data_IF_085035381763
#
_entry.id   IF_085035381763
#
_cell.length_a   1.000
_cell.length_b   1.000
_cell.length_c   1.000
_cell.angle_alpha   90.00
_cell.angle_beta   90.00
_cell.angle_gamma   90.00
#
_symmetry.space_group_name_H-M   'P 1'
#
loop_
_entity.id
_entity.type
_entity.pdbx_description
1 polymer ?
#
# COMPACT_ATOMS: atom_id res chain seq x y z
N UNK A 1 -19.07 -0.92 5.36
CA UNK A 1 -18.38 -2.52 4.64
C UNK A 1 -17.60 -2.66 5.25
N UNK A 2 -17.37 -3.34 6.49
CA UNK A 2 -15.67 -3.60 7.48
C UNK A 2 -15.03 -4.51 6.03
N UNK A 3 -13.88 -3.68 6.05
CA UNK A 3 -12.37 -5.31 5.18
C UNK A 3 -11.85 -5.28 6.56
N UNK A 4 -11.88 -6.82 7.24
CA UNK A 4 -10.68 -6.88 7.55
C UNK A 4 -9.27 -7.77 6.74
N UNK A 5 -8.65 -7.42 7.95
CA UNK A 5 -6.45 -7.33 7.58
C UNK A 5 -5.89 -8.50 8.33
N UNK A 6 -5.56 -9.11 8.21
CA UNK A 6 -5.08 -9.69 9.19
C UNK A 6 -3.24 -10.04 8.86
N UNK A 7 -2.57 -9.93 10.02
CA UNK A 7 -1.09 -10.22 10.18
C UNK A 7 -1.05 -11.65 10.32
N UNK A 8 0.36 -12.10 9.62
CA UNK A 8 1.09 -13.69 10.18
C UNK A 8 2.47 -13.58 10.53
N UNK A 9 2.54 -14.48 11.49
CA UNK A 9 3.56 -14.74 11.96
C UNK A 9 3.54 -16.49 12.09
N UNK A 10 4.96 -17.28 11.89
CA UNK A 10 4.91 -18.19 12.30
C UNK A 10 5.76 -19.02 13.36
N UNK A 11 4.99 -20.38 13.67
CA UNK A 11 6.11 -21.82 14.84
C UNK A 11 5.57 -21.37 16.00
N UNK A 12 5.65 -22.50 16.74
CA UNK A 12 4.87 -22.85 18.40
C UNK A 12 5.49 -23.32 19.46
N UNK A 13 5.48 -23.58 20.06
CA UNK A 13 5.66 -22.51 21.85
C UNK A 13 6.23 -22.74 22.98
N UNK A 14 7.17 -21.89 23.53
CA UNK A 14 7.13 -22.73 25.11
C UNK A 14 6.24 -21.97 26.32
N UNK A 15 6.12 -22.31 27.12
CA UNK A 15 4.80 -22.35 28.12
C UNK A 15 4.87 -20.61 28.31
N UNK A 16 3.72 -19.98 28.56
CA UNK A 16 3.28 -18.75 28.64
C UNK A 16 4.39 -17.80 29.88
N UNK A 17 5.02 -16.90 28.89
CA UNK A 17 5.51 -15.34 29.34
C UNK A 17 4.70 -14.69 28.94
N UNK A 18 3.66 -14.18 29.24
CA UNK A 18 2.67 -13.23 28.94
C UNK A 18 2.96 -12.72 27.75
N UNK A 19 1.91 -13.15 26.52
CA UNK A 19 2.16 -12.51 24.79
C UNK A 19 1.74 -11.13 25.06
N UNK A 20 2.45 -10.18 25.12
CA UNK A 20 1.80 -9.19 24.25
C UNK A 20 0.79 -9.18 23.00
N UNK A 21 -0.23 -9.55 23.90
CA UNK A 21 -1.17 -9.58 22.72
C UNK A 21 -0.92 -7.86 21.90
N UNK A 22 -0.54 -8.14 20.27
CA UNK A 22 -0.61 -6.77 19.46
C UNK A 22 -1.70 -6.47 19.28
N UNK A 23 -2.02 -5.55 19.72
CA UNK A 23 -3.40 -4.85 19.32
C UNK A 23 -3.95 -4.73 18.30
N UNK A 24 -4.54 -4.98 17.62
CA UNK A 24 -5.19 -5.08 15.91
C UNK A 24 -4.80 -3.20 15.46
N UNK A 25 -4.53 -3.62 14.21
CA UNK A 25 -4.23 -2.52 13.65
C UNK A 25 -5.51 -1.79 13.09
N UNK A 26 -6.16 -0.72 12.99
CA UNK A 26 -7.25 -0.32 12.44
C UNK A 26 -6.60 1.02 12.05
N UNK A 27 -7.58 0.73 10.58
CA UNK A 27 -7.67 1.71 9.23
C UNK A 27 -8.92 2.35 9.14
N UNK A 28 -8.89 3.41 9.08
CA UNK A 28 -10.25 4.67 8.68
C UNK A 28 -10.46 4.58 7.29
N UNK A 29 -11.57 5.08 6.46
CA UNK A 29 -11.15 5.52 5.57
C UNK A 29 -11.28 7.08 4.70
N UNK A 30 -10.76 7.26 4.02
CA UNK A 30 -10.84 8.65 3.63
C UNK A 30 -11.71 9.29 2.97
N UNK A 31 -12.40 10.35 2.88
CA UNK A 31 -13.72 10.90 2.42
C UNK A 31 -13.10 10.81 0.78
N UNK A 32 -14.47 10.60 -0.09
CA UNK A 32 -14.37 10.09 -0.98
C UNK A 32 -14.77 11.94 -2.19
N UNK A 33 -13.68 12.13 -2.92
CA UNK A 33 -13.72 13.10 -3.52
C UNK A 33 -15.02 13.30 -4.42
N UNK A 34 -15.37 12.42 -4.88
CA UNK A 34 -16.62 12.59 -5.51
C UNK A 34 -17.62 12.65 -4.79
N UNK A 35 -17.84 12.43 -3.65
CA UNK A 35 -18.60 12.64 -2.58
C UNK A 35 -18.69 14.13 -1.73
N UNK A 36 -17.92 14.43 -2.18
CA UNK A 36 -17.30 15.67 -0.66
C UNK A 36 -16.66 16.30 -1.72
N UNK A 37 -17.01 17.41 -3.14
CA UNK A 37 -15.75 17.92 -4.10
C UNK A 37 -15.62 19.36 -3.61
N UNK A 38 -16.36 19.92 -2.85
CA UNK A 38 -16.34 21.70 -2.11
C UNK A 38 -15.44 21.42 -1.13
N UNK A 39 -14.10 21.54 -0.21
CA UNK A 39 -13.36 21.99 0.84
C UNK A 39 -12.95 20.26 0.87
N UNK A 40 -12.62 19.83 0.02
CA UNK A 40 -12.33 18.50 -0.07
C UNK A 40 -10.95 18.19 1.03
N UNK A 41 -9.76 19.08 0.41
CA UNK A 41 -8.82 18.86 0.95
C UNK A 41 -8.40 19.28 2.65
N UNK A 42 -9.51 20.32 3.32
CA UNK A 42 -9.70 20.43 4.42
C UNK A 42 -10.31 19.25 5.11
N UNK A 43 -11.09 19.01 4.62
CA UNK A 43 -12.56 17.27 4.88
C UNK A 43 -11.00 16.39 5.23
N UNK A 44 -10.35 15.96 4.07
CA UNK A 44 -9.51 15.11 4.27
C UNK A 44 -8.44 15.55 5.50
N UNK A 45 -8.02 16.48 5.57
CA UNK A 45 -6.85 16.78 6.75
C UNK A 45 -7.69 16.84 8.43
N UNK A 46 -9.41 17.09 8.20
CA UNK A 46 -10.21 16.89 9.60
C UNK A 46 -10.87 15.40 9.51
N UNK A 47 -10.45 14.59 8.72
CA UNK A 47 -10.77 13.16 8.78
C UNK A 47 -9.70 12.41 9.40
N UNK A 48 -8.71 13.48 8.75
CA UNK A 48 -6.77 12.52 9.27
C UNK A 48 -7.10 12.37 10.75
N UNK A 49 -6.97 13.75 11.54
CA UNK A 49 -6.86 13.84 12.71
C UNK A 49 -8.04 13.86 13.55
N UNK A 50 -8.99 13.73 13.03
CA UNK A 50 -9.78 12.70 13.70
C UNK A 50 -9.78 11.38 13.85
N UNK A 51 -9.36 10.60 13.19
CA UNK A 51 -8.66 9.22 12.65
C UNK A 51 -7.40 8.52 13.78
N UNK A 52 -6.48 9.52 13.77
CA UNK A 52 -5.20 9.64 14.53
C UNK A 52 -5.51 9.99 16.22
N UNK A 53 -6.64 10.83 16.47
CA UNK A 53 -6.99 10.82 17.79
C UNK A 53 -7.98 9.78 18.44
N UNK A 54 -8.45 8.74 17.09
CA UNK A 54 -9.16 7.51 17.70
C UNK A 54 -8.43 6.77 17.49
N UNK A 55 -7.10 6.80 17.83
CA UNK A 55 -5.57 5.79 17.83
C UNK A 55 -6.10 4.83 16.50
N UNK A 56 -6.79 5.08 15.59
CA UNK A 56 -6.19 4.22 14.41
C UNK A 56 -4.96 4.31 13.73
N UNK A 57 -4.39 3.28 13.49
CA UNK A 57 -3.04 2.94 13.03
C UNK A 57 -2.71 3.20 11.85
N UNK A 58 -4.17 3.74 10.81
CA UNK A 58 -3.30 4.40 9.66
C UNK A 58 -5.11 4.83 9.01
N UNK A 59 -4.87 5.00 6.93
CA UNK A 59 -6.43 5.64 6.62
C UNK A 59 -6.12 5.02 5.25
N UNK A 60 -7.01 4.82 5.35
CA UNK A 60 -7.23 3.81 3.82
C UNK A 60 -7.42 5.11 2.13
N UNK A 61 -6.53 5.27 1.87
CA UNK A 61 -6.79 6.10 0.23
C UNK A 61 -6.88 5.62 -0.74
N UNK A 62 -8.15 5.19 -0.91
CA UNK A 62 -8.92 4.15 -2.19
C UNK A 62 -8.30 4.72 -3.36
N UNK A 63 -8.90 4.44 -4.79
CA UNK A 63 -8.47 4.81 -6.06
C UNK A 63 -9.42 3.99 -6.91
N UNK A 64 -9.84 4.93 -7.67
CA UNK A 64 -10.59 4.23 -9.20
C UNK A 64 -10.33 5.48 -9.91
N UNK A 65 -11.01 5.15 -11.32
CA UNK A 65 -10.35 6.02 -12.47
C UNK A 65 -11.63 7.91 -11.91
N UNK A 66 -11.97 7.84 -11.17
CA UNK A 66 -13.27 8.69 -11.10
C UNK A 66 -12.64 9.55 -9.55
N UNK A 67 -11.70 9.49 -9.04
CA UNK A 67 -11.03 9.86 -7.66
C UNK A 67 -10.08 10.65 -7.81
N UNK A 68 -9.84 11.68 -6.84
CA UNK A 68 -8.12 12.05 -7.20
C UNK A 68 -6.77 10.92 -6.69
N UNK A 69 -5.70 11.71 -6.94
CA UNK A 69 -4.60 10.95 -7.23
C UNK A 69 -4.40 10.66 -5.35
N UNK A 70 -4.75 9.00 -4.79
CA UNK A 70 -4.52 8.47 -3.65
C UNK A 70 -3.17 9.21 -3.17
N UNK A 71 -2.07 9.23 -3.67
CA UNK A 71 -0.49 9.64 -3.48
C UNK A 71 -0.37 11.03 -3.20
N UNK A 72 -0.83 11.81 -4.29
CA UNK A 72 -1.15 13.70 -3.70
C UNK A 72 -2.16 13.68 -2.28
N UNK A 73 -2.87 12.77 -2.36
CA UNK A 73 -3.73 12.70 -1.08
C UNK A 73 -3.66 12.29 0.56
N UNK A 74 -2.29 11.05 0.26
CA UNK A 74 -1.38 10.67 1.20
C UNK A 74 -0.37 12.06 1.79
N UNK A 75 0.02 12.79 1.21
CA UNK A 75 0.90 13.86 1.33
C UNK A 75 -0.10 14.49 2.40
N UNK A 76 -1.15 15.28 1.82
CA UNK A 76 -2.04 15.99 2.86
C UNK A 76 -2.31 15.67 4.23
N UNK A 77 -2.42 13.84 4.74
CA UNK A 77 -2.76 13.43 5.21
C UNK A 77 -1.51 13.34 6.36
N UNK A 78 0.01 12.84 5.53
CA UNK A 78 0.62 13.11 6.57
C UNK A 78 1.58 14.58 7.34
N UNK A 79 1.32 15.62 6.12
CA UNK A 79 1.27 16.82 6.64
C UNK A 79 0.83 17.04 7.86
N UNK A 80 -0.96 16.45 8.24
CA UNK A 80 -1.68 17.01 9.01
C UNK A 80 -1.77 16.33 10.39
N UNK A 81 -0.90 15.13 10.22
CA UNK A 81 -0.85 14.30 11.64
C UNK A 81 0.40 13.74 11.87
N UNK A 82 0.89 13.63 13.15
CA UNK A 82 1.29 13.27 13.69
C UNK A 82 2.34 11.84 13.99
N UNK A 83 1.44 10.83 13.69
CA UNK A 83 1.20 9.17 13.60
C UNK A 83 0.63 8.59 12.85
N UNK A 84 -0.42 9.01 12.35
CA UNK A 84 -1.18 8.32 11.25
C UNK A 84 -0.53 8.03 10.09
N UNK A 85 -0.90 7.09 9.51
CA UNK A 85 0.14 6.56 8.51
C UNK A 85 -1.23 6.16 7.10
N UNK A 86 -0.63 6.68 5.80
CA UNK A 86 -1.75 6.04 5.06
C UNK A 86 -1.55 4.85 4.25
N UNK A 87 -2.80 4.65 4.10
CA UNK A 87 -2.88 3.34 3.63
C UNK A 87 -3.11 3.38 2.31
N UNK A 88 -2.29 3.28 1.23
CA UNK A 88 -2.06 3.93 -0.10
C UNK A 88 -2.55 2.95 -0.60
N UNK A 89 -3.97 2.47 -2.10
CA UNK A 89 -4.03 1.54 -2.54
C UNK A 89 -3.31 1.80 -4.14
N UNK A 90 -2.79 0.92 -4.55
CA UNK A 90 -2.09 0.72 -5.26
C UNK A 90 -2.59 -0.29 -6.74
N UNK A 91 -2.65 -0.10 -7.45
CA UNK A 91 -2.94 -0.48 -8.70
C UNK A 91 -1.98 -0.83 -9.82
N UNK A 92 -1.33 -1.65 -10.31
CA UNK A 92 -0.25 -2.14 -10.93
C UNK A 92 -0.60 -1.51 -12.47
N UNK A 93 -1.76 -1.07 -12.83
CA UNK A 93 -2.37 -0.78 -14.11
C UNK A 93 -1.55 0.61 -14.23
N UNK A 94 -1.59 1.38 -13.28
CA UNK A 94 -1.05 3.15 -13.18
C UNK A 94 0.14 3.42 -13.31
N UNK A 95 0.63 2.39 -12.72
CA UNK A 95 2.39 3.43 -12.75
C UNK A 95 3.08 1.93 -12.93
N UNK A 96 4.92 2.30 -13.05
CA UNK A 96 5.61 1.14 -13.16
C UNK A 96 5.59 0.84 -11.75
N UNK A 97 6.11 -0.21 -10.82
CA UNK A 97 6.93 -0.08 -9.57
C UNK A 97 7.94 0.41 -9.51
N UNK A 98 8.82 0.74 -9.84
CA UNK A 98 9.75 1.93 -9.84
C UNK A 98 9.28 3.10 -9.26
N UNK A 99 7.98 3.59 -9.72
CA UNK A 99 7.53 5.13 -9.60
C UNK A 99 7.06 4.79 -7.87
N UNK A 100 6.13 3.81 -7.67
CA UNK A 100 5.68 3.60 -6.62
C UNK A 100 6.58 3.07 -5.67
N UNK A 101 7.89 2.37 -5.56
CA UNK A 101 9.38 2.28 -4.58
C UNK A 101 9.47 4.10 -4.44
N UNK A 102 9.64 4.64 -5.54
CA UNK A 102 10.71 5.85 -5.39
C UNK A 102 9.00 7.01 -4.48
N UNK A 103 7.97 6.80 -4.31
CA UNK A 103 7.08 7.63 -3.84
C UNK A 103 6.80 6.93 -2.35
N UNK A 104 6.82 6.18 -2.05
CA UNK A 104 7.50 5.16 -0.92
C UNK A 104 8.46 5.74 -0.34
N UNK A 105 9.97 5.52 -0.95
CA UNK A 105 10.48 6.20 -0.39
C UNK A 105 10.94 8.05 0.11
N UNK A 106 10.22 8.30 -0.93
CA UNK A 106 9.92 9.84 -0.84
C UNK A 106 9.26 10.07 0.10
N UNK A 107 8.19 9.95 0.72
CA UNK A 107 6.94 10.25 1.72
C UNK A 107 7.67 9.63 2.59
N UNK A 108 8.57 8.93 3.15
CA UNK A 108 9.15 7.59 4.40
C UNK A 108 10.30 9.11 4.44
N UNK A 109 11.53 9.47 3.61
CA UNK A 109 12.49 10.04 3.97
C UNK A 109 12.04 11.77 4.12
N UNK A 110 10.78 12.08 3.56
CA UNK A 110 10.47 13.19 3.79
C UNK A 110 10.29 13.63 5.04
N UNK A 111 8.99 12.73 5.52
CA UNK A 111 8.16 12.58 6.75
C UNK A 111 8.78 11.96 8.36
N UNK A 112 9.73 11.29 7.73
CA UNK A 112 10.37 10.21 8.73
C UNK A 112 9.39 9.25 9.58
N UNK A 113 8.72 8.69 8.62
CA UNK A 113 7.18 8.22 8.80
C UNK A 113 6.99 7.46 7.86
N UNK A 114 6.89 5.52 8.07
CA UNK A 114 6.52 4.48 7.08
C UNK A 114 5.10 4.72 6.63
N UNK A 115 4.45 4.44 5.45
CA UNK A 115 3.27 4.18 5.30
C UNK A 115 2.66 3.03 4.52
N UNK A 116 1.65 2.15 4.26
CA UNK A 116 1.17 1.40 3.85
C UNK A 116 0.80 1.44 2.67
N UNK A 117 1.03 0.06 1.87
CA UNK A 117 0.26 -0.26 0.57
C UNK A 117 -0.85 -1.54 0.52
N UNK A 118 -1.79 -0.64 0.38
CA UNK A 118 -3.38 -2.00 0.14
C UNK A 118 -2.62 -2.00 -1.75
N UNK A 119 -2.33 -3.45 -1.95
CA UNK A 119 -2.12 -3.60 -2.94
C UNK A 119 -3.30 -4.21 -3.91
N UNK A 120 -3.63 -4.30 -4.51
CA UNK A 120 -5.20 -4.10 -5.27
C UNK A 120 -4.48 -4.93 -6.85
N UNK A 121 -5.01 -5.87 -7.31
CA UNK A 121 -4.74 -7.09 -8.58
C UNK A 121 -5.75 -6.58 -9.63
N UNK A 122 -6.98 -6.02 -9.58
CA UNK A 122 -7.38 -5.16 -10.52
C UNK A 122 -8.83 -4.15 -9.82
N UNK A 123 -9.06 -3.41 -10.30
CA UNK A 123 -10.11 -2.33 -9.96
C UNK A 123 -11.45 -2.77 -10.84
N UNK A 124 -12.43 -1.72 -10.67
CA UNK A 124 -13.58 -1.83 -11.68
C UNK A 124 -13.24 -2.03 -12.86
N UNK A 125 -14.16 -3.26 -14.01
CA UNK A 125 -14.29 -4.00 -14.79
C UNK A 125 -14.05 -2.61 -15.94
N UNK A 126 -14.64 -1.66 -15.75
CA UNK A 126 -15.20 -0.19 -16.49
C UNK A 126 -13.68 0.35 -17.10
N UNK A 127 -13.04 0.40 -15.53
CA UNK A 127 -11.97 1.32 -15.63
C UNK A 127 -10.65 0.79 -16.24
N UNK A 128 -10.44 -0.57 -16.23
CA UNK A 128 -9.73 -1.30 -16.68
C UNK A 128 -9.85 -1.23 -18.03
N UNK A 129 -11.58 -1.51 -18.67
CA UNK A 129 -11.55 -1.47 -19.81
C UNK A 129 -11.26 -0.23 -20.74
N UNK A 130 -11.35 1.26 -19.64
CA UNK A 130 -11.12 2.35 -20.06
C UNK A 130 -9.65 2.68 -20.46
N UNK A 131 -8.38 1.96 -19.82
CA UNK A 131 -7.20 2.03 -19.86
C UNK A 131 -6.53 1.05 -20.78
N UNK A 132 -7.01 0.14 -21.26
CA UNK A 132 -7.27 -0.88 -22.27
C UNK A 132 -6.10 -1.83 -21.72
N UNK A 133 -6.41 -2.77 -20.56
CA UNK A 133 -6.06 -3.77 -20.10
C UNK A 133 -6.72 -4.78 -20.13
N UNK A 134 -6.63 -5.43 -21.01
CA UNK A 134 -7.16 -6.76 -21.66
C UNK A 134 -6.67 -8.19 -20.55
N UNK A 135 -5.52 -7.71 -19.72
CA UNK A 135 -5.38 -9.01 -18.69
C UNK A 135 -6.36 -9.70 -18.41
N UNK A 136 -6.27 -10.55 -18.23
CA UNK A 136 -7.15 -12.13 -17.61
C UNK A 136 -7.26 -12.27 -16.76
N UNK A 137 -8.19 -12.23 -15.68
CA UNK A 137 -8.50 -11.91 -14.08
C UNK A 137 -7.54 -12.67 -13.17
N UNK A 138 -7.40 -14.03 -13.37
CA UNK A 138 -6.33 -14.23 -12.40
C UNK A 138 -4.66 -14.43 -12.93
N UNK A 139 -4.57 -13.73 -13.98
CA UNK A 139 -3.10 -13.23 -14.72
C UNK A 139 -2.83 -11.86 -13.83
N UNK A 140 -3.89 -10.94 -13.50
CA UNK A 140 -3.59 -9.94 -13.16
C UNK A 140 -3.40 -9.92 -11.33
N UNK A 141 -3.04 -10.98 -10.87
CA UNK A 141 -2.87 -11.18 -9.23
C UNK A 141 -1.09 -11.69 -9.71
N UNK A 142 -0.61 -12.55 -10.75
CA UNK A 142 0.78 -12.77 -11.17
C UNK A 142 0.93 -11.73 -11.60
N UNK A 143 0.67 -10.62 -12.35
CA UNK A 143 1.06 -8.91 -12.25
C UNK A 143 1.11 -8.66 -10.99
N UNK A 144 0.66 -8.56 -9.98
CA UNK A 144 0.38 -8.14 -8.47
C UNK A 144 1.68 -8.03 -8.01
N UNK A 145 1.47 -9.94 -7.74
CA UNK A 145 3.01 -10.67 -7.17
C UNK A 145 4.25 -10.27 -7.80
N UNK A 146 4.54 -10.14 -8.79
CA UNK A 146 5.94 -9.75 -9.31
C UNK A 146 6.05 -8.17 -9.65
N UNK A 147 5.11 -7.37 -9.48
CA UNK A 147 4.64 -6.01 -8.95
C UNK A 147 5.45 -6.26 -7.47
N UNK A 148 5.03 -6.36 -6.95
CA UNK A 148 5.06 -6.31 -5.37
C UNK A 148 6.57 -6.51 -4.59
N UNK A 149 6.49 -8.13 -5.41
CA UNK A 149 7.99 -8.21 -5.39
C UNK A 149 9.55 -7.35 -5.94
N UNK A 150 9.00 -6.76 -6.83
CA UNK A 150 10.17 -5.46 -7.56
C UNK A 150 10.01 -4.29 -6.62
N UNK A 151 8.94 -3.61 -6.31
CA UNK A 151 8.67 -2.59 -5.11
C UNK A 151 9.30 -2.91 -3.62
N UNK A 152 9.17 -3.98 -3.29
CA UNK A 152 9.51 -4.64 -2.02
C UNK A 152 11.34 -4.79 -2.00
N UNK A 153 12.07 -5.43 -3.19
CA UNK A 153 13.60 -5.35 -3.70
C UNK A 153 13.76 -3.92 -3.22
N UNK A 154 13.78 -3.32 -3.92
CA UNK A 154 14.00 -1.64 -4.30
C UNK A 154 13.92 -1.13 -3.01
N UNK A 155 12.93 -1.36 -2.21
CA UNK A 155 13.12 -0.72 -1.25
C UNK A 155 13.93 -1.24 0.14
N UNK A 156 13.76 -2.41 0.19
CA UNK A 156 15.35 -2.98 1.13
C UNK A 156 16.82 -2.74 0.52
N UNK A 157 16.58 -2.40 -0.82
CA UNK A 157 17.39 -1.91 -0.78
C UNK A 157 19.00 -2.65 -0.95
N UNK A 158 18.98 -3.95 -0.36
CA UNK A 158 20.58 -5.15 -0.15
C UNK A 158 21.37 -4.57 -1.37
N UNK A 159 20.67 -4.75 -2.89
CA UNK A 159 21.33 -5.00 -3.88
C UNK A 159 20.84 -4.55 -5.17
N UNK A 160 21.24 -4.06 -6.30
CA UNK A 160 20.45 -3.81 -7.53
C UNK A 160 19.26 -4.58 -8.03
N UNK A 161 18.42 -4.99 -8.49
CA UNK A 161 16.90 -5.37 -8.29
C UNK A 161 17.11 -5.56 -10.11
N UNK A 162 17.77 -7.03 -10.46
CA UNK A 162 17.03 -8.02 -11.54
C UNK A 162 16.28 -8.77 -11.56
N UNK A 163 15.16 -8.51 -12.60
CA UNK A 163 13.82 -9.44 -12.48
C UNK A 163 13.51 -9.93 -13.61
N UNK A 164 13.05 -10.89 -14.45
CA UNK A 164 12.61 -11.35 -15.63
C UNK A 164 11.41 -12.50 -14.77
N UNK A 165 9.96 -11.41 -15.16
CA UNK A 165 8.58 -11.92 -14.71
C UNK A 165 8.03 -11.77 -16.44
N UNK A 166 6.62 -12.52 -16.44
CA UNK A 166 5.60 -12.24 -17.18
C UNK A 166 5.29 -10.86 -17.68
N UNK A 167 5.24 -10.20 -16.80
CA UNK A 167 5.08 -8.39 -16.73
C UNK A 167 5.57 -7.68 -16.84
N UNK A 168 6.89 -7.77 -15.78
CA UNK A 168 8.09 -6.70 -15.40
C UNK A 168 9.40 -7.65 -15.76
N UNK A 169 9.99 -6.40 -16.48
CA UNK A 169 11.29 -7.10 -16.61
C UNK A 169 12.39 -5.51 -16.27
N UNK A 170 13.20 -5.64 -15.32
CA UNK A 170 13.92 -5.05 -14.83
C UNK A 170 15.38 -5.14 -14.82
N UNK A 171 16.65 -4.77 -15.32
CA UNK A 171 18.08 -4.99 -15.00
C UNK A 171 18.85 -3.80 -14.21
N UNK A 172 19.35 -4.69 -12.92
CA UNK A 172 20.08 -3.93 -12.19
C UNK A 172 19.65 -2.67 -11.61
N UNK A 173 18.97 -2.69 -11.17
CA UNK A 173 17.51 -1.36 -10.94
C UNK A 173 17.87 -1.32 -9.74
N UNK A 174 18.07 -0.02 -8.83
CA UNK A 174 18.68 0.31 -7.51
C UNK A 174 17.44 1.71 -7.58
N UNK A 175 17.32 1.48 -6.36
CA UNK A 175 16.56 3.05 -6.02
C UNK A 175 17.43 4.03 -4.57
N UNK A 176 16.63 5.05 -4.65
CA UNK A 176 17.59 6.06 -3.64
C UNK A 176 16.54 7.71 -3.74
N UNK A 177 16.62 7.63 -2.18
CA UNK A 177 17.51 7.30 -1.14
C UNK A 177 16.53 5.95 -0.12
N UNK A 178 17.87 5.02 0.05
CA UNK A 178 17.42 4.33 1.08
C UNK A 178 17.05 4.56 2.03
N UNK A 179 15.66 3.78 2.96
CA UNK A 179 15.16 3.57 4.08
C UNK A 179 15.61 2.79 5.46
N UNK A 180 15.60 2.96 5.71
CA UNK A 180 15.90 2.79 7.84
C UNK A 180 14.56 1.40 7.66
N UNK A 181 14.61 0.75 8.78
CA UNK A 181 14.30 -0.92 8.37
C UNK A 181 12.85 -0.46 9.11
N UNK A 182 12.65 0.33 9.95
CA UNK A 182 11.52 1.20 10.56
C UNK A 182 10.52 1.58 9.59
N UNK A 183 11.10 2.14 8.51
CA UNK A 183 10.75 3.43 7.37
C UNK A 183 9.77 2.87 6.25
N UNK A 184 10.39 1.32 5.92
CA UNK A 184 9.97 0.51 5.43
C UNK A 184 8.04 -0.18 5.38
N UNK A 185 7.25 -0.13 4.11
CA UNK A 185 5.87 -0.15 4.17
C UNK A 185 5.48 -1.36 4.55
N UNK A 186 4.23 -1.18 5.02
CA UNK A 186 3.48 -2.51 5.57
C UNK A 186 2.43 -2.53 3.94
N UNK A 187 2.50 -3.81 3.63
CA UNK A 187 1.96 -4.44 2.20
C UNK A 187 0.77 -5.35 2.93
N UNK A 188 -0.38 -4.85 2.58
CA UNK A 188 -1.57 -5.21 2.72
C UNK A 188 -2.39 -6.06 1.33
N UNK A 189 -2.28 -7.17 1.27
CA UNK A 189 -3.17 -7.11 -0.50
C UNK A 189 -4.78 -7.38 -0.55
N UNK A 190 -5.50 -7.02 -1.11
CA UNK A 190 -7.12 -7.35 -1.67
C UNK A 190 -7.23 -8.31 -2.10
N UNK A 191 -8.14 -9.27 -2.26
CA UNK A 191 -8.54 -10.09 -2.97
C UNK A 191 -7.98 -11.67 -2.57
N UNK A 192 -6.42 -11.55 -2.17
CA UNK A 192 -6.05 -12.85 -1.87
C UNK A 192 -6.29 -13.95 -1.13
N UNK A 193 -6.83 -15.14 -1.16
CA UNK A 193 -6.85 -16.44 -0.71
C UNK A 193 -5.42 -16.58 -0.05
N UNK A 194 -5.33 -16.44 1.38
CA UNK A 194 -4.15 -17.06 1.83
C UNK A 194 -2.96 -17.84 1.78
N UNK A 195 -3.84 -19.14 0.69
CA UNK A 195 -2.93 -19.71 0.79
C UNK A 195 -1.89 -19.51 -1.02
N UNK A 196 -2.06 -18.92 -1.30
CA UNK A 196 -1.32 -18.45 -3.05
C UNK A 196 -0.54 -17.52 -2.52
N UNK A 197 -0.09 -16.84 -1.52
CA UNK A 197 0.91 -16.14 -1.01
C UNK A 197 2.14 -16.55 -0.61
N UNK A 198 1.54 -17.78 0.55
CA UNK A 198 3.16 -18.64 0.85
C UNK A 198 3.64 -19.49 0.24
N UNK A 199 3.24 -20.17 -1.30
CA UNK A 199 3.65 -21.09 -1.94
C UNK A 199 4.81 -19.78 -2.91
N UNK A 200 4.72 -18.55 -2.81
CA UNK A 200 5.71 -17.92 -3.47
C UNK A 200 6.98 -17.29 -3.49
N UNK A 201 6.76 -17.64 -1.87
CA UNK A 201 8.62 -17.56 -1.22
C UNK A 201 9.52 -18.93 -1.25
#
# INVERSE_FOLDING_TARGET
MSTNLTLISDAPAPPERGASRSLPQVFSTCPSSALTPDNYLERVAQVARWSERAGCTGILVYTDNSLVDPWLVSQVIIQNTGLLCPLVAVQPVYMHPYSVAKMISTLAFLYGRRIYLNMVAGGFKNDLTALNDTTPHDSRYTRLIEYTLIVRQLLEGRSPVTFEGKFFRVNALTLSPRLAPELLPGILVSGLQRERWERSR
#
